data_IF_518657728922
#
_entry.id   IF_518657728922
#
_cell.length_a   1.000
_cell.length_b   1.000
_cell.length_c   1.000
_cell.angle_alpha   90.00
_cell.angle_beta   90.00
_cell.angle_gamma   90.00
#
_symmetry.space_group_name_H-M   'P 1'
#
loop_
_entity.id
_entity.type
_entity.pdbx_description
1 polymer ?
#
# COMPACT_ATOMS: atom_id res chain seq x y z
N UNK A 1 -16.28 -14.70 -2.47
CA UNK A 1 -14.61 -14.49 -2.76
C UNK A 1 -14.30 -15.75 -1.35
N UNK A 2 -13.28 -16.42 -2.10
CA UNK A 2 -12.53 -17.59 -1.18
C UNK A 2 -11.43 -17.09 -0.23
N UNK A 3 -10.85 -17.90 0.69
CA UNK A 3 -9.60 -17.84 1.71
C UNK A 3 -8.57 -17.92 0.76
N UNK A 4 -8.49 -18.54 -0.51
CA UNK A 4 -7.64 -17.90 -1.94
C UNK A 4 -7.31 -16.57 -2.50
N UNK A 5 -8.45 -16.20 -2.36
CA UNK A 5 -8.43 -14.72 -2.74
C UNK A 5 -8.15 -13.53 -2.16
N UNK A 6 -8.20 -13.93 -0.58
CA UNK A 6 -7.75 -12.80 0.33
C UNK A 6 -5.90 -13.22 0.34
N UNK A 7 -5.82 -14.48 0.42
CA UNK A 7 -4.63 -15.03 0.06
C UNK A 7 -3.76 -14.47 -1.22
N UNK A 8 -4.31 -14.15 -1.87
CA UNK A 8 -3.63 -13.78 -3.01
C UNK A 8 -3.35 -11.98 -3.53
N UNK A 9 -4.74 -11.89 -2.58
CA UNK A 9 -4.32 -10.39 -3.10
C UNK A 9 -3.39 -9.82 -1.54
N UNK A 10 -3.05 -10.66 -0.20
CA UNK A 10 -2.35 -9.97 0.43
C UNK A 10 -0.77 -10.54 0.37
N UNK A 11 -0.44 -11.28 -0.60
CA UNK A 11 0.55 -11.15 -1.01
C UNK A 11 1.06 -10.39 -2.24
N UNK A 12 0.20 -9.88 -3.07
CA UNK A 12 0.12 -9.08 -3.89
C UNK A 12 -0.09 -7.59 -3.11
N UNK A 13 -0.62 -7.23 -2.83
CA UNK A 13 -0.47 -5.79 -1.79
C UNK A 13 0.38 -5.42 -0.51
N UNK A 14 0.90 -6.87 -0.09
CA UNK A 14 2.09 -6.88 0.69
C UNK A 14 3.40 -6.43 0.13
N UNK A 15 3.69 -7.46 -0.79
CA UNK A 15 4.90 -7.13 -1.91
C UNK A 15 5.11 -5.92 -2.63
N UNK A 16 4.19 -5.40 -3.04
CA UNK A 16 4.23 -4.51 -3.71
C UNK A 16 4.12 -3.21 -2.57
N UNK A 17 3.56 -3.42 -1.19
CA UNK A 17 3.95 -1.94 -0.56
C UNK A 17 5.54 -2.00 0.08
N UNK A 18 5.84 -3.25 0.25
CA UNK A 18 7.02 -3.49 0.85
C UNK A 18 8.08 -3.12 0.05
N UNK A 19 8.09 -3.05 -1.39
CA UNK A 19 8.98 -2.98 -2.33
C UNK A 19 9.02 -1.54 -2.12
N UNK A 20 8.25 -1.15 -2.29
CA UNK A 20 7.56 0.52 -2.41
C UNK A 20 8.56 1.51 -1.44
N UNK A 21 8.06 0.96 -0.49
CA UNK A 21 8.51 1.12 1.32
C UNK A 21 10.06 1.40 1.48
N UNK A 22 10.43 0.30 0.75
CA UNK A 22 12.38 -0.14 0.94
C UNK A 22 12.54 0.83 -0.36
N UNK A 23 12.23 0.61 -1.63
CA UNK A 23 12.54 2.22 -2.55
C UNK A 23 12.64 4.02 -2.25
N UNK A 24 11.62 3.65 -1.64
CA UNK A 24 10.99 5.31 -0.92
C UNK A 24 12.06 5.61 -0.20
N UNK A 25 12.24 4.79 1.02
CA UNK A 25 13.78 4.83 2.09
C UNK A 25 15.11 5.08 1.57
N UNK A 26 15.16 3.85 0.49
CA UNK A 26 16.25 3.64 0.07
C UNK A 26 16.93 4.90 -0.87
N UNK A 27 15.83 5.41 -1.65
CA UNK A 27 16.16 7.06 -2.91
C UNK A 27 16.45 8.05 -1.58
N UNK A 28 15.22 8.21 -0.52
CA UNK A 28 15.47 9.47 0.22
C UNK A 28 16.87 9.65 1.18
N UNK A 29 17.53 8.04 1.68
CA UNK A 29 18.34 8.23 2.35
C UNK A 29 20.11 8.69 1.37
N UNK A 30 19.77 8.31 0.28
CA UNK A 30 20.55 8.59 -0.75
C UNK A 30 20.88 9.88 -1.20
N UNK A 31 20.02 10.54 -1.36
CA UNK A 31 20.00 11.77 -1.83
C UNK A 31 18.76 13.08 -0.83
N UNK A 32 18.09 13.62 -0.13
CA UNK A 32 17.15 13.82 0.72
C UNK A 32 16.84 14.91 -0.17
N UNK A 33 17.89 16.19 -0.31
CA UNK A 33 17.35 17.51 -1.18
C UNK A 33 16.76 16.97 -2.38
N UNK A 34 17.30 16.13 -3.57
CA UNK A 34 16.86 15.88 -4.51
C UNK A 34 15.44 14.97 -4.59
N UNK A 35 15.01 14.48 -3.53
CA UNK A 35 13.78 13.63 -3.52
C UNK A 35 12.60 13.92 -4.16
N UNK A 36 12.22 12.91 -5.21
CA UNK A 36 11.26 12.81 -5.92
C UNK A 36 10.33 11.29 -6.10
N UNK A 37 8.95 11.25 -5.18
CA UNK A 37 8.46 10.17 -5.71
C UNK A 37 8.26 9.98 -6.94
N UNK A 38 8.07 8.13 -7.08
CA UNK A 38 7.84 8.08 -8.73
C UNK A 38 6.92 6.95 -8.43
N UNK A 39 6.08 7.30 -9.22
CA UNK A 39 4.85 6.34 -9.58
C UNK A 39 4.76 4.86 -9.69
N UNK A 40 6.11 3.90 -9.88
CA UNK A 40 6.22 2.93 -9.63
C UNK A 40 8.06 3.17 -10.06
N UNK A 41 8.48 2.30 -8.92
CA UNK A 41 9.91 1.84 -8.92
C UNK A 41 10.43 0.98 -9.92
N UNK A 42 11.10 1.04 -11.50
CA UNK A 42 11.62 -0.12 -11.91
C UNK A 42 12.64 -0.18 -11.46
N UNK A 43 13.01 -1.59 -11.33
CA UNK A 43 14.28 -2.23 -10.90
C UNK A 43 14.86 -2.75 -12.23
N UNK A 44 16.35 -2.50 -12.29
CA UNK A 44 17.06 -3.42 -13.15
C UNK A 44 17.66 -4.70 -12.35
N UNK A 45 17.65 -5.92 -13.18
CA UNK A 45 16.93 -6.11 -14.46
C UNK A 45 15.70 -6.04 -14.59
N UNK A 46 14.99 -6.07 -15.47
CA UNK A 46 13.30 -6.08 -16.08
C UNK A 46 12.57 -7.26 -15.41
N UNK A 47 13.40 -8.47 -14.56
CA UNK A 47 12.46 -9.91 -14.50
C UNK A 47 12.64 -8.85 -12.75
N UNK A 48 12.75 -7.94 -12.33
CA UNK A 48 12.62 -7.65 -10.85
C UNK A 48 11.24 -7.19 -10.80
N UNK A 49 10.99 -7.00 -11.99
CA UNK A 49 8.99 -6.06 -11.56
C UNK A 49 8.33 -6.94 -12.20
N UNK A 50 8.51 -8.49 -11.58
CA UNK A 50 7.31 -9.17 -11.69
C UNK A 50 6.19 -9.25 -11.38
N UNK A 51 5.92 -8.53 -10.27
CA UNK A 51 5.22 -7.69 -9.14
C UNK A 51 4.08 -6.99 -10.60
N UNK A 52 4.63 -6.20 -11.64
CA UNK A 52 3.96 -5.38 -12.40
C UNK A 52 3.03 -6.24 -13.38
N UNK A 53 4.04 -7.34 -13.70
CA UNK A 53 3.17 -8.28 -15.06
C UNK A 53 2.79 -8.74 -14.64
N UNK A 54 2.53 -9.60 -13.32
CA UNK A 54 1.76 -10.37 -12.37
C UNK A 54 0.33 -9.88 -12.42
N UNK A 55 0.39 -8.15 -11.89
CA UNK A 55 -0.91 -7.76 -12.06
C UNK A 55 -1.15 -7.14 -12.79
N UNK A 56 -1.13 -7.04 -13.93
CA UNK A 56 -1.53 -6.87 -15.95
C UNK A 56 -1.99 -7.94 -15.92
N UNK A 57 -1.54 -8.98 -15.70
CA UNK A 57 -2.24 -10.37 -16.05
C UNK A 57 -3.35 -10.65 -15.09
N UNK A 58 -3.26 -10.45 -13.61
CA UNK A 58 -3.84 -11.50 -12.98
C UNK A 58 -5.50 -10.44 -12.60
N UNK A 59 -5.33 -8.99 -13.10
CA UNK A 59 -6.44 -7.96 -12.39
C UNK A 59 -7.73 -8.29 -13.92
N UNK A 60 -6.99 -7.94 -15.09
CA UNK A 60 -8.21 -8.34 -15.72
C UNK A 60 -9.15 -9.73 -15.83
N UNK A 61 -8.09 -10.78 -15.42
CA UNK A 61 -8.75 -12.00 -15.30
C UNK A 61 -9.63 -12.09 -14.11
N UNK A 62 -9.49 -11.79 -12.85
CA UNK A 62 -10.36 -11.28 -11.65
C UNK A 62 -11.58 -10.12 -12.30
N UNK A 63 -11.50 -9.11 -12.86
CA UNK A 63 -12.44 -8.11 -13.44
C UNK A 63 -13.49 -9.08 -14.64
N UNK A 64 -12.97 -10.08 -15.07
CA UNK A 64 -14.04 -11.04 -15.96
C UNK A 64 -14.32 -12.44 -14.95
N UNK A 65 -13.98 -12.62 -14.08
CA UNK A 65 -14.55 -13.95 -13.43
C UNK A 65 -15.79 -13.07 -12.63
N UNK A 66 -15.13 -11.64 -12.42
CA UNK A 66 -16.59 -10.90 -11.72
C UNK A 66 -17.49 -10.87 -12.25
N UNK A 67 -17.65 -10.28 -13.52
CA UNK A 67 -18.54 -10.24 -14.73
C UNK A 67 -19.43 -11.26 -14.69
N UNK A 68 -18.30 -12.30 -15.00
CA UNK A 68 -18.59 -13.91 -15.15
C UNK A 68 -20.05 -14.37 -14.10
N UNK A 69 -18.98 -14.61 -12.45
CA UNK A 69 -20.19 -14.47 -11.75
C UNK A 69 -21.68 -13.46 -11.59
N UNK A 70 -21.52 -11.87 -12.14
CA UNK A 70 -22.65 -11.48 -11.66
C UNK A 70 -24.08 -11.95 -13.25
N UNK A 71 -23.26 -12.68 -14.18
CA UNK A 71 -24.34 -13.23 -15.28
C UNK A 71 -24.74 -14.56 -15.07
N UNK A 72 -24.01 -14.91 -14.30
CA UNK A 72 -24.10 -16.82 -13.74
C UNK A 72 -25.12 -16.98 -12.84
N UNK A 73 -25.30 -15.81 -11.76
CA UNK A 73 -26.34 -15.80 -10.72
C UNK A 73 -27.67 -15.69 -11.39
N UNK A 74 -28.54 -15.89 -11.68
CA UNK A 74 -29.74 -15.93 -12.20
C UNK A 74 -30.47 -15.66 -11.37
N UNK A 75 -30.78 -15.54 -9.79
CA UNK A 75 -31.06 -15.45 -8.50
C UNK A 75 -31.90 -13.90 -7.60
N UNK A 76 -32.86 -13.59 -7.51
CA UNK A 76 -33.44 -12.66 -6.59
C UNK A 76 -33.06 -11.02 -6.11
N UNK A 77 -31.81 -11.47 -6.18
CA UNK A 77 -31.52 -10.84 -4.82
C UNK A 77 -30.57 -9.58 -5.73
N UNK A 78 -31.09 -8.70 -6.49
CA UNK A 78 -30.32 -7.70 -6.95
C UNK A 78 -29.35 -6.76 -6.23
N UNK A 79 -29.48 -6.96 -5.24
CA UNK A 79 -28.34 -5.78 -4.26
C UNK A 79 -27.39 -6.70 -4.19
N UNK A 80 -27.24 -8.14 -4.23
CA UNK A 80 -25.59 -8.59 -4.22
C UNK A 80 -24.91 -8.92 -5.63
N UNK A 81 -25.71 -8.79 -6.86
CA UNK A 81 -25.33 -8.62 -8.04
C UNK A 81 -24.74 -7.00 -8.61
N UNK A 82 -25.03 -6.55 -7.95
CA UNK A 82 -24.59 -5.38 -8.37
C UNK A 82 -23.54 -5.11 -7.65
N UNK A 83 -23.47 -5.67 -6.52
CA UNK A 83 -21.87 -5.51 -5.73
C UNK A 83 -20.55 -5.91 -6.58
N UNK A 84 -20.74 -7.43 -7.01
CA UNK A 84 -19.96 -8.03 -8.11
C UNK A 84 -19.80 -7.09 -9.27
N UNK A 85 -20.73 -6.20 -9.98
CA UNK A 85 -20.12 -5.48 -11.13
C UNK A 85 -19.28 -4.39 -10.12
N UNK A 86 -20.19 -3.61 -9.39
CA UNK A 86 -19.06 -2.48 -8.56
C UNK A 86 -17.57 -2.58 -8.24
N UNK A 87 -17.65 -4.32 -7.64
CA UNK A 87 -15.81 -4.91 -7.20
C UNK A 87 -15.41 -5.03 -9.13
N UNK A 88 -15.51 -5.68 -9.84
CA UNK A 88 -15.20 -5.91 -11.45
C UNK A 88 -14.76 -4.15 -12.10
N UNK A 89 -15.36 -3.47 -11.55
CA UNK A 89 -15.21 -2.28 -12.25
C UNK A 89 -14.17 -1.51 -11.47
N UNK A 90 -14.18 -1.51 -10.12
CA UNK A 90 -13.24 -1.15 -9.18
C UNK A 90 -11.46 -2.11 -9.62
N UNK A 91 -11.82 -2.82 -9.67
CA UNK A 91 -10.45 -4.11 -10.51
C UNK A 91 -9.99 -3.32 -11.79
N UNK A 92 -11.02 -3.07 -12.75
CA UNK A 92 -10.96 -3.02 -14.06
C UNK A 92 -10.49 -1.47 -13.78
N UNK A 93 -10.29 -0.50 -13.40
CA UNK A 93 -9.80 0.79 -12.70
C UNK A 93 -8.47 0.65 -12.70
N UNK A 94 -8.29 -0.12 -11.26
CA UNK A 94 -7.00 -0.23 -11.20
C UNK A 94 -6.13 -0.91 -12.75
N UNK A 95 -7.15 -1.93 -13.45
CA UNK A 95 -5.93 -2.47 -14.42
C UNK A 95 -5.61 -1.34 -15.54
N UNK A 96 -6.50 -0.52 -16.08
CA UNK A 96 -6.38 0.83 -17.10
C UNK A 96 -5.02 1.76 -16.14
N UNK A 97 -5.28 1.92 -14.56
CA UNK A 97 -3.55 2.60 -14.06
C UNK A 97 -2.69 1.91 -14.21
N UNK A 98 -2.49 0.46 -14.39
CA UNK A 98 -0.93 -0.32 -15.16
C UNK A 98 -1.16 -0.03 -16.27
N UNK A 99 -1.66 -0.02 -17.10
CA UNK A 99 -1.69 0.36 -18.45
C UNK A 99 -1.37 1.72 -18.64
N UNK A 100 -1.68 2.92 -17.79
CA UNK A 100 -1.11 3.87 -18.11
C UNK A 100 0.67 4.04 -17.46
N UNK A 101 0.68 3.35 -16.71
CA UNK A 101 2.07 3.35 -16.31
C UNK A 101 2.88 2.42 -16.98
N UNK A 102 2.53 1.90 -17.61
CA UNK A 102 3.12 0.93 -18.61
C UNK A 102 3.22 1.64 -20.26
N UNK A 103 2.50 2.64 -20.65
CA UNK A 103 2.22 3.33 -21.50
C UNK A 103 2.98 4.71 -21.39
N UNK A 104 3.01 4.89 -20.28
CA UNK A 104 4.19 6.56 -19.58
C UNK A 104 5.18 5.51 -19.76
N UNK A 105 5.82 4.45 -19.00
CA UNK A 105 7.15 3.86 -19.24
C UNK A 105 7.40 4.00 -21.20
N UNK A 106 7.13 3.73 -21.66
CA UNK A 106 6.97 3.26 -23.16
C UNK A 106 7.55 4.32 -23.60
N UNK A 107 7.01 5.64 -23.31
CA UNK A 107 6.72 6.98 -24.55
C UNK A 107 7.83 7.54 -24.06
N UNK A 108 8.47 7.66 -22.85
CA UNK A 108 9.65 8.68 -21.77
C UNK A 108 8.99 9.89 -21.40
N UNK A 109 7.66 9.63 -21.37
CA UNK A 109 6.27 11.01 -20.81
C UNK A 109 6.85 11.38 -18.96
N UNK A 110 8.28 12.03 -18.81
CA UNK A 110 8.49 11.66 -17.72
C UNK A 110 8.20 13.16 -16.54
N UNK A 111 7.50 14.40 -17.16
CA UNK A 111 7.40 15.28 -16.27
C UNK A 111 5.84 15.80 -16.15
N UNK A 112 4.69 15.67 -17.53
CA UNK A 112 3.66 15.90 -17.29
C UNK A 112 2.81 14.94 -16.98
N UNK A 113 3.09 13.52 -16.93
CA UNK A 113 2.78 12.71 -16.82
C UNK A 113 2.17 11.97 -15.44
N UNK A 114 3.36 12.25 -14.63
CA UNK A 114 3.69 11.41 -13.13
C UNK A 114 2.03 12.27 -12.53
N UNK A 115 1.77 13.72 -12.67
CA UNK A 115 0.49 13.89 -11.67
C UNK A 115 -0.82 13.44 -11.82
N UNK A 116 -0.40 13.17 -12.93
CA UNK A 116 -2.08 12.69 -14.14
C UNK A 116 -1.72 11.44 -13.23
N UNK A 117 -0.94 10.77 -13.61
CA UNK A 117 -0.83 8.93 -12.66
C UNK A 117 -1.20 9.11 -11.68
N UNK A 118 -0.78 10.02 -11.02
CA UNK A 118 -1.00 10.55 -9.08
C UNK A 118 -2.23 10.70 -9.20
N UNK A 119 -3.16 11.47 -10.25
CA UNK A 119 -4.30 12.03 -10.23
C UNK A 119 -5.45 10.24 -10.52
N UNK A 120 -4.90 9.83 -11.63
CA UNK A 120 -6.22 8.87 -11.54
C UNK A 120 -5.98 7.66 -10.54
N UNK A 121 -4.14 7.39 -10.06
CA UNK A 121 -4.37 6.54 -8.88
C UNK A 121 -5.47 7.05 -7.64
N UNK A 122 -5.71 8.04 -7.45
CA UNK A 122 -5.88 9.32 -5.82
C UNK A 122 -7.95 8.57 -6.85
N UNK A 123 -8.27 8.84 -8.08
CA UNK A 123 -9.97 8.29 -8.69
C UNK A 123 -9.85 7.25 -7.96
N UNK A 124 -8.88 6.46 -8.43
CA UNK A 124 -9.51 4.75 -8.65
C UNK A 124 -9.46 4.34 -7.00
N UNK A 125 -8.09 4.75 -5.99
CA UNK A 125 -8.70 4.68 -4.57
C UNK A 125 -10.05 5.26 -4.02
N UNK A 126 -10.35 6.66 -4.61
CA UNK A 126 -11.76 7.53 -3.97
C UNK A 126 -12.82 6.24 -4.70
N UNK A 127 -12.99 5.49 -6.03
CA UNK A 127 -14.04 4.64 -6.18
C UNK A 127 -14.09 3.60 -5.23
N UNK A 128 -12.69 2.87 -4.84
CA UNK A 128 -12.43 1.67 -4.33
C UNK A 128 -12.98 2.17 -2.33
N UNK A 129 -13.00 3.12 -2.24
CA UNK A 129 -13.78 3.45 -0.75
C UNK A 129 -15.26 3.68 -0.90
N UNK A 130 -15.20 4.45 -1.81
CA UNK A 130 -16.99 4.75 -2.20
C UNK A 130 -17.26 3.63 -2.54
N UNK A 131 -17.15 2.11 -3.01
CA UNK A 131 -17.93 0.65 -3.09
C UNK A 131 -17.37 -0.22 -2.16
N UNK A 132 -16.53 0.18 -1.10
CA UNK A 132 -16.41 -0.81 -0.44
C UNK A 132 -17.44 -0.57 0.77
N UNK A 133 -17.82 -1.80 1.07
CA UNK A 133 -19.07 -1.44 2.45
C UNK A 133 -20.57 -1.45 1.81
N UNK A 134 -20.60 -1.13 0.91
CA UNK A 134 -22.37 -0.85 0.36
C UNK A 134 -22.26 -2.65 -0.11
N UNK A 135 -23.59 -2.51 1.20
CA UNK A 135 -24.31 -4.22 1.11
C UNK A 135 -24.22 -5.44 2.13
N UNK A 136 -22.94 -5.22 2.78
CA UNK A 136 -22.48 -5.97 4.01
C UNK A 136 -22.98 -5.54 4.87
N UNK A 137 -24.16 -6.25 5.94
CA UNK A 137 -24.12 -5.63 7.10
C UNK A 137 -23.59 -6.38 8.23
N UNK A 138 -23.47 -5.71 9.34
CA UNK A 138 -23.09 -6.72 10.48
C UNK A 138 -21.14 -6.20 10.72
N UNK A 139 -20.84 -7.72 11.54
CA UNK A 139 -19.21 -7.36 11.84
C UNK A 139 -18.33 -7.60 9.80
N UNK A 140 -18.60 -8.17 9.32
CA UNK A 140 -18.06 -8.48 8.07
C UNK A 140 -17.98 -7.20 7.67
N UNK A 141 -19.44 -6.18 7.57
CA UNK A 141 -19.39 -4.79 7.28
C UNK A 141 -18.26 -3.88 7.64
N UNK A 142 -17.69 -4.37 9.09
CA UNK A 142 -16.84 -3.09 9.81
C UNK A 142 -15.68 -3.78 9.35
N UNK A 143 -15.52 -5.44 8.60
CA UNK A 143 -14.00 -5.61 8.12
C UNK A 143 -13.46 -5.01 6.80
N UNK A 144 -14.36 -4.69 5.75
CA UNK A 144 -14.28 -4.38 4.78
C UNK A 144 -14.98 -2.62 4.98
N UNK A 145 -15.53 -2.18 6.14
CA UNK A 145 -15.16 -0.89 6.35
C UNK A 145 -13.91 -0.08 6.59
N UNK A 146 -12.95 -1.04 7.05
CA UNK A 146 -11.79 -0.40 7.73
C UNK A 146 -10.89 -0.69 6.14
N UNK A 147 -10.97 -1.33 5.42
CA UNK A 147 -10.49 -1.65 4.02
C UNK A 147 -10.30 -0.41 3.19
N UNK A 148 -11.99 0.16 3.09
CA UNK A 148 -12.49 1.24 2.19
C UNK A 148 -11.76 2.35 2.87
N UNK A 149 -11.65 2.58 4.49
CA UNK A 149 -10.97 3.65 4.99
C UNK A 149 -9.80 3.80 4.66
N UNK A 150 -8.80 2.38 4.65
CA UNK A 150 -7.51 2.45 4.19
C UNK A 150 -7.29 3.11 2.71
N UNK A 151 -8.33 2.53 1.76
CA UNK A 151 -8.37 3.03 0.40
C UNK A 151 -8.40 4.69 0.59
N UNK A 152 -9.61 5.59 1.48
CA UNK A 152 -8.97 6.48 1.34
C UNK A 152 -8.11 7.47 1.38
N UNK A 153 -7.38 6.81 2.98
CA UNK A 153 -6.14 7.27 2.96
C UNK A 153 -4.80 6.93 2.00
N UNK A 154 -5.38 6.14 1.20
CA UNK A 154 -4.43 6.05 -0.22
C UNK A 154 -4.30 6.77 -0.97
N UNK A 155 -5.89 6.99 -1.45
CA UNK A 155 -6.10 8.13 -2.22
C UNK A 155 -5.84 9.42 -1.95
N UNK A 156 -6.01 9.79 -0.62
CA UNK A 156 -5.38 11.26 -0.49
C UNK A 156 -3.81 11.41 -0.33
N UNK A 157 -3.35 10.49 -0.12
CA UNK A 157 -1.74 10.23 -0.24
C UNK A 157 -1.69 10.43 -1.91
N UNK A 158 -2.05 9.48 -2.68
CA UNK A 158 -1.80 9.65 -4.36
C UNK A 158 -2.47 11.36 -4.32
N UNK A 159 -3.46 11.91 -4.27
CA UNK A 159 -3.54 13.02 -4.77
C UNK A 159 -2.37 14.72 -4.22
N UNK A 160 -1.93 13.96 -2.96
CA UNK A 160 -1.08 15.24 -2.50
C UNK A 160 0.29 14.88 -3.04
N UNK A 161 0.92 13.80 -3.36
CA UNK A 161 1.73 13.54 -4.32
C UNK A 161 1.55 13.90 -5.56
N UNK A 162 0.88 14.18 -6.18
CA UNK A 162 0.00 14.79 -7.51
C UNK A 162 0.45 16.12 -7.37
N UNK A 163 0.44 16.75 -6.25
CA UNK A 163 0.64 17.89 -6.28
C UNK A 163 2.01 18.44 -6.11
N UNK A 164 2.93 17.75 -4.69
CA UNK A 164 4.00 17.68 -4.68
C UNK A 164 4.54 16.43 -4.61
N UNK A 165 5.48 15.77 -4.75
CA UNK A 165 5.86 14.58 -5.43
C UNK A 165 7.14 14.95 -4.44
N UNK A 166 7.21 15.61 -4.27
CA UNK A 166 8.85 15.70 -2.81
C UNK A 166 8.71 15.79 -1.61
N UNK A 167 7.39 15.28 -1.21
CA UNK A 167 7.10 14.90 0.02
C UNK A 167 7.20 13.26 0.46
N UNK A 168 8.41 13.45 0.93
CA UNK A 168 8.93 11.93 1.30
C UNK A 168 7.65 11.32 2.37
N UNK A 169 7.25 11.83 3.60
CA UNK A 169 6.49 11.59 4.53
C UNK A 169 5.51 11.02 4.13
N UNK A 170 4.73 11.52 2.73
CA UNK A 170 3.33 11.00 2.30
C UNK A 170 3.75 9.97 1.55
N UNK A 171 5.16 9.54 0.46
CA UNK A 171 4.91 8.28 0.03
C UNK A 171 5.43 6.98 1.19
N UNK A 172 6.15 7.75 2.06
CA UNK A 172 5.86 6.73 3.29
C UNK A 172 4.58 5.93 3.94
N UNK A 173 3.99 7.27 4.10
CA UNK A 173 2.66 6.84 4.86
C UNK A 173 1.93 5.86 3.84
N UNK A 174 1.94 6.17 2.19
CA UNK A 174 1.26 5.72 1.62
C UNK A 174 2.07 3.73 1.38
N UNK A 175 3.62 4.19 1.70
CA UNK A 175 3.63 2.30 1.26
C UNK A 175 2.80 2.05 2.93
N UNK A 176 3.46 2.25 3.72
CA UNK A 176 2.95 1.80 4.93
C UNK A 176 1.43 1.48 5.13
N UNK A 177 0.30 2.32 4.47
CA UNK A 177 -1.02 1.91 4.49
C UNK A 177 -1.35 0.78 3.08
N UNK A 178 -0.27 0.72 1.94
CA UNK A 178 -0.62 -0.39 1.45
C UNK A 178 -0.10 -1.97 1.91
N UNK A 179 0.71 -1.79 2.83
CA UNK A 179 1.49 -3.14 3.49
C UNK A 179 0.30 -3.21 4.93
N UNK A 180 -0.27 -2.55 5.29
CA UNK A 180 -1.32 -2.38 6.46
C UNK A 180 -2.57 -3.11 5.97
N UNK A 181 -3.24 -2.87 4.29
CA UNK A 181 -4.24 -3.08 3.48
C UNK A 181 -4.15 -4.35 2.90
N UNK A 182 -2.75 -4.79 2.66
CA UNK A 182 -2.61 -6.06 1.97
C UNK A 182 -2.36 -7.02 3.27
N UNK A 183 -1.99 -6.69 4.83
CA UNK A 183 -1.88 -7.92 5.78
C UNK A 183 -3.33 -7.89 6.30
N UNK A 184 -4.25 -6.46 6.65
CA UNK A 184 -5.65 -6.72 6.66
C UNK A 184 -6.29 -7.77 6.14
N UNK A 185 -6.42 -7.36 4.52
CA UNK A 185 -6.89 -8.30 3.66
C UNK A 185 -6.66 -10.24 4.37
N UNK A 186 -5.84 -10.13 4.70
CA UNK A 186 -5.16 -11.74 5.29
C UNK A 186 -5.97 -11.92 6.23
N UNK A 187 -6.25 -10.93 7.30
CA UNK A 187 -6.79 -10.74 8.51
C UNK A 187 -8.24 -11.22 8.48
N UNK A 188 -9.10 -10.22 7.06
CA UNK A 188 -10.29 -10.73 7.20
C UNK A 188 -10.36 -12.10 6.31
N UNK A 189 -9.47 -12.64 5.37
CA UNK A 189 -10.06 -13.73 5.20
C UNK A 189 -9.57 -14.86 5.86
N UNK A 190 -9.08 -14.75 6.91
CA UNK A 190 -8.71 -15.62 8.15
C UNK A 190 -9.80 -15.90 8.84
N UNK A 191 -10.31 -14.66 9.77
CA UNK A 191 -11.24 -14.74 10.35
C UNK A 191 -12.36 -14.81 10.00
N UNK A 192 -13.23 -14.68 8.24
CA UNK A 192 -14.22 -14.84 7.68
C UNK A 192 -14.10 -16.83 7.50
N UNK A 193 -13.00 -17.40 6.98
CA UNK A 193 -12.82 -18.89 6.43
C UNK A 193 -12.19 -19.56 7.41
N UNK A 194 -11.84 -19.10 8.77
CA UNK A 194 -10.94 -20.25 9.88
C UNK A 194 -11.43 -20.54 10.95
N UNK A 195 -11.89 -21.01 11.25
CA UNK A 195 -12.73 -21.83 12.43
C UNK A 195 -11.55 -21.34 13.83
N UNK A 196 -10.44 -21.23 14.06
CA UNK A 196 -9.88 -20.80 14.52
C UNK A 196 -9.33 -19.02 14.92
N UNK A 197 -9.59 -18.81 14.02
CA UNK A 197 -9.80 -17.13 14.30
C UNK A 197 -11.47 -16.45 14.49
N UNK A 198 -12.36 -17.33 14.17
CA UNK A 198 -13.23 -16.79 14.64
C UNK A 198 -13.79 -16.38 15.64
N UNK A 199 -14.66 -14.99 15.99
CA UNK A 199 -15.01 -14.56 17.29
C UNK A 199 -16.02 -15.90 17.60
N UNK A 200 -15.85 -16.22 18.95
CA UNK A 200 -16.98 -17.24 19.62
C UNK A 200 -18.04 -16.16 20.44
N UNK A 201 -18.98 -17.00 19.58
CA UNK A 201 -20.63 -16.52 19.44
C UNK A 201 -21.01 -15.81 18.46
N UNK A 202 -20.41 -16.05 17.52
CA UNK A 202 -20.73 -15.65 16.13
C UNK A 202 -21.24 -17.02 14.89
N UNK A 203 -22.13 -17.30 14.57
CA UNK A 203 -22.00 -18.35 13.21
C UNK A 203 -20.96 -18.10 11.87
N UNK A 204 -20.08 -18.63 12.07
CA UNK A 204 -19.43 -19.12 11.01
C UNK A 204 -19.93 -18.43 9.57
N UNK A 205 -19.67 -17.62 8.67
CA UNK A 205 -19.98 -17.35 7.30
C UNK A 205 -20.04 -18.76 6.79
N UNK A 206 -19.87 -19.66 6.84
CA UNK A 206 -19.63 -21.22 6.13
C UNK A 206 -20.36 -22.19 6.81
N UNK A 207 -21.32 -21.90 8.21
CA UNK A 207 -21.92 -22.30 8.72
C UNK A 207 -23.43 -21.45 8.28
N UNK A 208 -23.95 -20.10 7.94
CA UNK A 208 -24.80 -19.49 7.36
C UNK A 208 -24.91 -20.03 5.91
N UNK A 209 -24.06 -19.97 4.97
CA UNK A 209 -23.88 -20.63 3.81
C UNK A 209 -24.88 -22.14 3.99
N UNK A 210 -24.47 -22.74 4.74
CA UNK A 210 -25.13 -24.57 4.72
C UNK A 210 -26.59 -24.36 5.19
N UNK A 211 -27.21 -22.97 6.16
CA UNK A 211 -27.92 -23.47 6.78
C UNK A 211 -29.23 -22.29 5.35
N UNK A 212 -28.65 -21.76 4.48
CA UNK A 212 -29.41 -20.74 3.49
C UNK A 212 -29.58 -19.73 3.56
N UNK A 213 -28.98 -19.46 4.97
CA UNK A 213 -28.95 -17.78 5.57
C UNK A 213 -27.50 -17.20 4.92
N UNK A 214 -27.52 -16.08 4.31
CA UNK A 214 -26.39 -15.58 3.81
C UNK A 214 -25.49 -14.29 4.49
N UNK A 215 -26.26 -14.43 5.95
CA UNK A 215 -25.77 -13.26 6.95
C UNK A 215 -24.93 -13.76 7.80
N UNK A 216 -24.10 -13.60 8.58
CA UNK A 216 -23.34 -13.83 10.08
C UNK A 216 -24.45 -13.15 11.17
N UNK A 217 -25.87 -13.65 11.03
CA UNK A 217 -26.45 -12.99 12.15
C UNK A 217 -26.15 -13.81 13.76
N UNK A 218 -25.08 -13.02 14.43
CA UNK A 218 -25.20 -13.03 15.62
C UNK A 218 -26.40 -12.72 16.68
N UNK A 219 -26.56 -13.59 17.09
CA UNK A 219 -28.33 -14.09 18.10
C UNK A 219 -28.35 -13.11 18.87
N UNK A 220 -27.61 -12.25 19.49
CA UNK A 220 -27.67 -11.19 20.26
C UNK A 220 -27.08 -9.76 19.55
N UNK A 221 -27.34 -8.84 19.88
CA UNK A 221 -26.82 -7.04 19.56
C UNK A 221 -26.15 -7.16 20.13
N UNK A 222 -25.73 -7.24 21.52
CA UNK A 222 -24.62 -7.22 22.63
C UNK A 222 -23.10 -8.36 21.58
N UNK A 223 -23.33 -8.75 21.33
CA UNK A 223 -22.47 -9.89 20.62
C UNK A 223 -21.89 -9.08 19.64
N UNK A 224 -22.52 -8.52 18.76
CA UNK A 224 -22.25 -7.86 17.48
C UNK A 224 -21.59 -6.38 18.10
N UNK A 225 -21.61 -5.73 18.89
CA UNK A 225 -20.93 -4.84 20.07
C UNK A 225 -19.60 -4.78 19.93
N UNK A 226 -19.62 -6.11 20.79
CA UNK A 226 -18.40 -6.52 21.43
C UNK A 226 -17.73 -6.77 20.26
N UNK A 227 -18.30 -7.35 19.41
CA UNK A 227 -17.40 -7.98 18.05
C UNK A 227 -16.61 -7.10 16.88
N UNK A 228 -17.32 -5.84 16.91
CA UNK A 228 -16.85 -4.74 16.55
C UNK A 228 -16.27 -3.97 17.18
N UNK A 229 -16.20 -3.62 18.61
CA UNK A 229 -15.54 -3.05 19.49
C UNK A 229 -13.73 -3.99 19.63
N UNK A 230 -14.01 -5.18 19.08
CA UNK A 230 -12.62 -6.15 19.26
C UNK A 230 -11.88 -6.13 17.84
N UNK A 231 -13.03 -5.89 16.66
CA UNK A 231 -12.13 -5.79 15.34
C UNK A 231 -11.59 -4.20 15.35
N UNK A 232 -11.80 -3.57 15.67
CA UNK A 232 -11.45 -2.04 16.04
C UNK A 232 -10.25 -1.90 16.53
N UNK A 233 -10.09 -2.79 17.98
CA UNK A 233 -9.09 -2.79 18.37
C UNK A 233 -8.21 -3.84 17.78
N UNK A 234 -8.35 -4.46 17.13
CA UNK A 234 -7.07 -5.67 16.31
C UNK A 234 -6.39 -4.71 15.39
N UNK A 235 -7.59 -4.51 14.75
CA UNK A 235 -7.28 -3.23 13.30
C UNK A 235 -6.49 -1.97 13.83
N UNK A 236 -6.89 -1.46 15.49
CA UNK A 236 -5.65 -0.48 15.83
C UNK A 236 -4.94 -1.15 16.23
N UNK A 237 -4.68 -2.10 16.62
CA UNK A 237 -3.50 -2.84 17.04
C UNK A 237 -2.12 -3.18 16.12
N UNK A 238 -3.04 -3.64 15.07
CA UNK A 238 -2.26 -3.92 13.57
C UNK A 238 -1.74 -3.09 13.21
N UNK A 239 -2.36 -1.58 12.82
CA UNK A 239 -1.70 -0.29 12.52
C UNK A 239 -0.77 0.11 13.03
N UNK A 240 -0.88 -0.07 14.72
CA UNK A 240 0.74 0.34 15.66
C UNK A 240 1.84 -0.85 15.03
N UNK A 241 1.18 -1.83 15.01
CA UNK A 241 2.69 -2.58 14.54
C UNK A 241 3.11 -2.50 13.47
N UNK A 242 2.16 -2.37 12.28
CA UNK A 242 2.97 -1.93 10.77
C UNK A 242 3.57 -0.70 10.73
N UNK A 243 3.32 0.53 11.53
CA UNK A 243 3.95 1.55 11.73
C UNK A 243 5.28 1.69 12.61
N UNK A 244 5.29 0.92 13.51
CA UNK A 244 6.54 0.84 14.38
C UNK A 244 7.38 -0.30 13.25
N UNK A 245 6.98 -1.29 12.54
CA UNK A 245 7.87 -2.12 11.91
C UNK A 245 8.97 -1.37 10.55
N UNK A 246 7.82 -0.26 10.05
CA UNK A 246 8.20 0.52 8.98
C UNK A 246 9.02 1.41 9.47
N UNK A 247 8.89 2.14 10.46
CA UNK A 247 9.79 3.21 11.28
C UNK A 247 11.38 2.36 11.90
N UNK A 248 10.83 1.32 11.95
CA UNK A 248 12.08 0.17 12.63
C UNK A 248 13.21 0.30 11.04
N UNK A 249 12.26 -0.29 10.46
CA UNK A 249 13.40 -0.19 9.10
C UNK A 249 13.77 0.79 8.53
N UNK A 250 12.91 1.77 8.81
CA UNK A 250 13.90 3.38 8.34
C UNK A 250 15.28 3.58 9.21
N UNK A 251 14.69 3.32 10.31
CA UNK A 251 15.98 3.32 11.43
C UNK A 251 17.27 2.46 11.13
N UNK A 252 17.00 1.02 10.86
CA UNK A 252 17.96 0.13 10.24
C UNK A 252 18.26 0.64 9.16
N UNK A 253 18.31 0.54 7.90
CA UNK A 253 18.60 1.67 6.92
C UNK A 253 19.21 2.96 6.94
N UNK A 254 19.29 3.52 7.82
CA UNK A 254 19.51 5.33 7.98
C UNK A 254 20.88 4.27 8.90
N UNK A 255 20.89 3.55 10.07
CA UNK A 255 21.83 3.07 10.21
C UNK A 255 23.00 2.46 9.83
N UNK A 256 22.85 1.55 9.03
CA UNK A 256 23.72 1.21 7.86
C UNK A 256 24.28 1.45 7.14
N UNK A 257 23.48 2.75 6.36
CA UNK A 257 24.11 3.90 5.64
C UNK A 257 25.11 4.69 6.68
N UNK A 258 24.83 5.25 7.47
CA UNK A 258 25.94 6.01 8.75
C UNK A 258 27.11 5.00 9.03
N UNK A 259 26.94 3.48 8.57
CA UNK A 259 27.78 2.90 8.82
C UNK A 259 28.78 2.84 7.88
N UNK A 260 28.24 2.49 6.80
CA UNK A 260 29.11 2.44 5.32
C UNK A 260 30.22 4.06 5.52
N UNK A 261 29.10 4.60 5.64
CA UNK A 261 30.20 6.52 5.57
C UNK A 261 31.10 6.62 6.38
N UNK A 262 30.66 5.88 7.55
CA UNK A 262 31.94 5.81 8.44
C UNK A 262 33.07 5.04 8.27
N UNK A 263 32.89 3.67 7.61
CA UNK A 263 34.41 3.36 7.01
C UNK A 263 35.09 4.22 5.45
N UNK A 264 34.57 5.08 5.44
CA UNK A 264 34.71 5.54 4.42
C UNK A 264 35.53 6.96 4.79
N UNK A 265 35.51 6.94 5.90
CA UNK A 265 35.63 8.38 6.70
C UNK A 265 37.03 8.30 7.96
N UNK A 266 38.13 7.36 7.95
CA UNK A 266 38.95 7.58 8.06
C UNK A 266 40.21 7.58 7.06
N UNK A 267 41.52 8.45 7.39
CA UNK A 267 41.55 9.15 8.55
C UNK A 267 42.55 10.90 8.08
N UNK A 268 41.62 10.74 6.86
CA UNK A 268 42.10 11.62 5.85
C UNK A 268 41.41 13.28 6.18
N UNK A 269 40.74 14.02 7.52
CA UNK A 269 39.83 14.46 8.44
C UNK A 269 41.11 15.11 9.56
N UNK A 270 41.89 13.76 10.42
CA UNK A 270 43.12 14.04 11.30
C UNK A 270 44.17 15.05 10.74
N UNK A 271 44.42 15.21 9.05
CA UNK A 271 45.83 16.01 8.86
C UNK A 271 45.45 16.96 8.36
N UNK A 272 44.03 17.45 8.07
CA UNK A 272 43.73 19.32 7.98
C UNK A 272 43.67 20.23 8.99
N UNK A 273 44.05 19.92 10.23
CA UNK A 273 44.10 20.83 11.61
C UNK A 273 45.42 20.76 11.88
N UNK A 274 46.37 20.65 11.44
CA UNK A 274 47.83 20.85 11.77
C UNK A 274 48.95 21.70 10.69
N UNK A 275 47.91 21.99 9.66
CA UNK A 275 49.43 22.76 9.06
C UNK A 275 48.64 24.55 8.56
N UNK A 276 47.97 25.16 9.59
CA UNK A 276 48.14 26.42 9.46
C UNK A 276 48.85 27.44 10.26
N UNK A 277 49.67 27.24 10.76
CA UNK A 277 50.68 27.86 11.27
C UNK A 277 52.35 27.38 10.99
N UNK A 278 52.53 28.70 10.19
CA UNK A 278 54.00 28.96 9.52
C UNK A 278 53.86 29.74 8.88
N UNK A 279 53.86 31.26 9.33
CA UNK A 279 53.70 32.56 9.15
C UNK A 279 55.47 32.37 8.12
N UNK A 280 55.64 32.51 6.73
CA UNK A 280 56.84 33.17 6.16
C UNK A 280 56.74 34.79 5.71
N UNK A 281 57.38 35.68 6.15
CA UNK A 281 57.33 36.73 5.76
C UNK A 281 57.57 37.31 4.35
N UNK A 282 56.75 38.87 4.37
CA UNK A 282 56.81 39.29 3.39
C UNK A 282 58.04 39.62 2.65
N UNK A 283 57.98 40.16 1.14
CA UNK A 283 59.51 41.06 0.55
C UNK A 283 58.84 42.40 -0.12
N UNK A 284 59.35 43.20 0.68
CA UNK A 284 59.07 44.72 0.19
C UNK A 284 59.41 44.84 -1.32
N UNK A 285 58.66 46.12 -1.70
CA UNK A 285 58.73 45.47 -3.23
C UNK A 285 58.67 47.26 -3.35
N UNK A 286 59.87 47.99 -3.97
CA UNK A 286 60.72 49.12 -3.74
C UNK A 286 60.10 49.38 -5.82
N UNK A 287 59.64 50.90 -6.16
CA UNK A 287 59.32 50.95 -7.17
C UNK A 287 60.13 52.51 -7.43
N UNK A 288 60.75 52.76 -8.05
CA UNK A 288 61.36 53.48 -8.82
C UNK A 288 60.51 54.53 -10.24
#
# INVERSE_FOLDING_TARGET
MSLATHFSAFVILFTLGIHRLLCCICNYLKNPSLYRSKTWYFSEPRWKNLDLYSLLIILPIASFSHVFLFLAFSGNNVVYKFSFLQQSLVIFFFWVFLILIVVKESFDLYAILDSLVYSFAGVCFAVEFLMNGKGLVGVSGGMYGHLGELAFICGGCCLCLAVKPSLFFVEFLFSCVLVLKGTWVLQVGLSLYTDMFSLDGCENLLVGLSKGKNDVKCDLEENKLRGTALMNLLFIVHAIVVMIVSFGLFALLNRDKRMRCGDTSGPLLAQVGSEDVLMRPLPELELE
#
